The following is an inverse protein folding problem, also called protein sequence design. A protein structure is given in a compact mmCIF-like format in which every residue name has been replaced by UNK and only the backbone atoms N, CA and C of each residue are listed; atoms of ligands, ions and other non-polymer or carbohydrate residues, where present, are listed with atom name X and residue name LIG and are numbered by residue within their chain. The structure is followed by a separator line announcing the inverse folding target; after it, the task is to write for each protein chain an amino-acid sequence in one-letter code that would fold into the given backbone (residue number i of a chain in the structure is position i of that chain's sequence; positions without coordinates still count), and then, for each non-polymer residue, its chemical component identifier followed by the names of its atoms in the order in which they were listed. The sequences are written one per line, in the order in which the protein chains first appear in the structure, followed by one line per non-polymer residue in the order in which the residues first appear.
data_IF_533776160073
#
_entry.id   IF_533776160073
#
_cell.length_a   1.000
_cell.length_b   1.000
_cell.length_c   1.000
_cell.angle_alpha   90.00
_cell.angle_beta   90.00
_cell.angle_gamma   90.00
#
_symmetry.space_group_name_H-M   'P 1'
#
loop_
_entity.id
_entity.type
_entity.pdbx_description
1 polymer ?
#
# COMPACT_ATOMS: atom_id res chain seq x y z
N UNK A 1 -8.87 -12.67 -15.40
CA UNK A 1 -9.30 -13.54 -14.54
C UNK A 1 -9.46 -12.62 -13.31
N UNK A 2 -10.04 -12.02 -12.07
CA UNK A 2 -8.98 -10.89 -11.41
C UNK A 2 -9.36 -11.62 -9.80
N UNK A 3 -8.08 -10.85 -9.49
CA UNK A 3 -7.54 -11.56 -8.40
C UNK A 3 -8.56 -10.92 -7.13
N UNK A 4 -8.04 -11.51 -5.81
CA UNK A 4 -9.11 -10.88 -4.45
C UNK A 4 -7.43 -10.12 -3.93
N UNK A 5 -8.53 -9.30 -4.06
CA UNK A 5 -7.45 -7.65 -2.27
C UNK A 5 -8.03 -7.53 -1.49
N UNK A 6 -6.98 -8.21 -0.41
CA UNK A 6 -7.04 -8.51 1.05
C UNK A 6 -5.85 -6.95 1.83
N UNK A 7 -6.79 -5.88 2.17
CA UNK A 7 -6.00 -5.10 2.65
C UNK A 7 -5.62 -5.38 4.53
N UNK A 8 -4.29 -6.12 4.77
CA UNK A 8 -4.62 -6.55 6.70
C UNK A 8 -4.90 -5.45 7.11
N UNK A 9 -5.19 -6.25 8.62
CA UNK A 9 -5.64 -5.46 9.68
C UNK A 9 -4.35 -4.01 9.88
N UNK A 10 -2.88 -4.39 10.20
CA UNK A 10 -1.58 -2.98 10.26
C UNK A 10 -2.11 -2.22 9.14
N UNK A 11 -2.42 -2.82 7.84
CA UNK A 11 -2.57 -1.60 6.64
C UNK A 11 -3.57 -1.11 7.02
N UNK A 12 -4.82 -1.65 7.54
CA UNK A 12 -5.66 -0.64 7.73
C UNK A 12 -5.64 0.33 8.69
N UNK A 13 -4.61 0.08 9.37
CA UNK A 13 -4.27 0.98 10.59
C UNK A 13 -3.30 1.85 9.96
N UNK A 14 -2.44 1.69 8.92
CA UNK A 14 -1.56 2.78 8.07
C UNK A 14 -2.16 3.64 7.82
N UNK A 15 -3.27 3.46 6.92
CA UNK A 15 -4.38 3.84 6.36
C UNK A 15 -4.92 5.03 7.16
N UNK A 16 -5.58 4.35 8.36
CA UNK A 16 -5.78 5.46 9.14
C UNK A 16 -5.31 6.77 9.67
N UNK A 17 -4.26 5.88 10.33
CA UNK A 17 -2.61 7.38 10.64
C UNK A 17 -2.47 7.92 9.79
N UNK A 18 -2.08 7.68 8.14
CA UNK A 18 -2.27 8.76 6.93
C UNK A 18 -3.51 9.56 7.13
N UNK A 19 -5.10 8.95 6.90
CA UNK A 19 -5.98 9.93 6.88
C UNK A 19 -5.85 11.06 8.20
N UNK A 20 -6.05 10.47 9.12
CA UNK A 20 -5.78 10.88 10.51
C UNK A 20 -4.80 12.63 10.60
N UNK A 21 -3.48 12.30 9.63
CA UNK A 21 -2.65 13.48 9.18
C UNK A 21 -3.28 14.10 8.43
N UNK A 22 -3.93 14.00 7.57
CA UNK A 22 -4.35 15.31 6.37
C UNK A 22 -5.82 15.94 6.87
N UNK A 23 -6.17 15.19 7.83
CA UNK A 23 -7.31 15.60 8.58
C UNK A 23 -7.23 17.02 9.48
N UNK A 24 -5.87 16.00 10.63
CA UNK A 24 -5.27 17.49 11.49
C UNK A 24 -4.54 18.75 11.05
N UNK A 25 -3.82 18.47 9.60
CA UNK A 25 -2.85 19.00 8.82
C UNK A 25 -3.54 19.90 7.93
N UNK A 26 -4.55 19.52 7.20
CA UNK A 26 -5.21 20.10 6.24
C UNK A 26 -6.79 19.98 6.53
N UNK A 27 -7.00 19.25 5.35
CA UNK A 27 -9.19 19.09 5.74
C UNK A 27 -9.54 17.92 6.00
N UNK A 28 -11.16 17.84 5.74
CA UNK A 28 -11.70 16.56 5.29
C UNK A 28 -11.64 15.89 4.03
N UNK A 29 -11.47 17.34 2.84
CA UNK A 29 -11.57 16.99 1.77
C UNK A 29 -10.36 16.32 1.17
N UNK A 30 -9.21 16.91 1.97
CA UNK A 30 -8.23 16.76 1.44
C UNK A 30 -7.60 14.71 2.20
N UNK A 31 -8.03 14.91 3.10
CA UNK A 31 -7.84 13.59 3.70
C UNK A 31 -8.46 12.59 2.81
N UNK A 32 -10.15 12.47 2.23
CA UNK A 32 -11.02 11.19 1.42
C UNK A 32 -9.92 11.80 0.32
N UNK A 33 -9.43 12.60 -0.46
CA UNK A 33 -8.72 12.55 -1.53
C UNK A 33 -7.59 11.90 -1.67
N UNK A 34 -6.76 11.79 -0.64
CA UNK A 34 -5.90 11.18 -0.52
C UNK A 34 -5.99 9.74 -0.35
N UNK A 35 -6.84 9.04 0.53
CA UNK A 35 -7.58 7.96 0.91
C UNK A 35 -8.21 7.38 0.35
N UNK A 36 -8.74 7.91 -1.56
CA UNK A 36 -9.29 7.06 -2.36
C UNK A 36 -8.35 6.93 -3.45
N UNK A 37 -7.47 7.88 -3.37
CA UNK A 37 -6.25 7.71 -4.59
C UNK A 37 -5.57 6.52 -4.10
N UNK A 38 -5.03 6.25 -2.66
CA UNK A 38 -4.61 4.80 -2.46
C UNK A 38 -5.42 3.94 -2.66
N UNK A 39 -6.62 3.97 -2.30
CA UNK A 39 -7.55 2.52 -2.05
C UNK A 39 -7.41 2.67 -3.92
N UNK A 40 -7.64 3.11 -4.73
CA UNK A 40 -7.53 3.16 -6.07
C UNK A 40 -6.44 2.20 -6.77
N UNK A 41 -5.37 2.37 -6.40
CA UNK A 41 -4.49 2.15 -6.60
C UNK A 41 -3.73 0.61 -6.08
N UNK A 42 -4.40 0.30 -5.10
CA UNK A 42 -4.73 -0.90 -4.26
C UNK A 42 -5.44 -1.81 -4.98
N UNK A 43 -6.85 -1.10 -5.15
CA UNK A 43 -7.87 -2.04 -6.03
C UNK A 43 -7.23 -2.51 -7.26
N UNK A 44 -6.60 -1.49 -8.14
CA UNK A 44 -6.07 -1.79 -9.56
C UNK A 44 -5.17 -3.09 -9.37
N UNK A 45 -4.64 -4.28 -8.35
CA UNK A 45 -3.57 -5.05 -8.03
C UNK A 45 -4.96 -5.98 -8.35
N UNK A 46 -5.78 -5.95 -7.99
CA UNK A 46 -7.10 -6.81 -8.48
C UNK A 46 -7.01 -7.32 -9.90
N UNK A 47 -7.02 -6.94 -10.76
CA UNK A 47 -6.94 -6.60 -12.55
C UNK A 47 -5.66 -7.12 -13.16
N UNK A 48 -4.31 -6.18 -12.27
CA UNK A 48 -3.25 -6.44 -12.46
C UNK A 48 -2.03 -6.66 -11.22
N UNK A 49 -1.94 -7.69 -10.85
CA UNK A 49 -1.16 -7.84 -9.53
C UNK A 49 0.28 -7.53 -10.10
N UNK A 50 0.36 -7.89 -11.06
CA UNK A 50 2.00 -7.90 -11.59
C UNK A 50 2.22 -6.69 -11.65
N UNK A 51 1.44 -5.76 -11.57
CA UNK A 51 1.98 -3.96 -12.21
C UNK A 51 2.98 -3.43 -11.32
N UNK A 52 2.73 -3.54 -10.11
CA UNK A 52 3.26 -2.79 -8.99
C UNK A 52 5.39 -3.23 -9.61
N UNK A 53 6.35 -2.34 -8.99
CA UNK A 53 7.79 -2.22 -8.57
C UNK A 53 8.61 -2.92 -7.57
N UNK A 54 9.55 -3.39 -8.18
CA UNK A 54 9.97 -4.24 -6.78
C UNK A 54 10.39 -3.33 -6.18
N UNK A 55 10.46 -4.14 -4.77
CA UNK A 55 10.93 -2.87 -3.78
C UNK A 55 12.34 -3.14 -3.84
N UNK A 56 13.15 -1.61 -3.25
CA UNK A 56 14.45 -1.29 -3.47
C UNK A 56 15.52 -1.94 -2.36
N UNK A 57 14.41 -2.96 -1.96
CA UNK A 57 15.68 -3.73 -0.73
C UNK A 57 15.23 -5.34 -1.40
N UNK A 58 16.94 -5.69 -1.36
CA UNK A 58 16.72 -6.89 -1.51
C UNK A 58 16.06 -8.06 -0.50
N UNK A 59 16.13 -8.36 0.79
CA UNK A 59 15.22 -8.77 1.14
C UNK A 59 13.57 -8.88 1.11
N UNK A 60 13.19 -7.92 0.70
CA UNK A 60 12.08 -7.39 0.43
C UNK A 60 11.40 -8.56 -0.98
N UNK A 61 12.47 -8.21 -1.92
CA UNK A 61 12.05 -8.84 -3.14
C UNK A 61 12.35 -9.90 -3.02
N UNK A 62 13.25 -10.63 -2.25
CA UNK A 62 13.55 -12.19 -2.26
C UNK A 62 12.31 -12.88 -1.48
N UNK A 63 11.31 -11.74 -0.72
CA UNK A 63 10.25 -12.59 0.06
C UNK A 63 9.29 -12.27 -0.92
N UNK A 64 9.45 -11.82 -2.08
CA UNK A 64 7.79 -11.70 -3.26
C UNK A 64 7.25 -10.45 -3.16
N UNK A 65 7.70 -9.68 -1.84
CA UNK A 65 7.05 -8.23 -1.75
C UNK A 65 7.22 -6.99 -2.90
N UNK A 66 6.29 -6.79 -3.23
CA UNK A 66 6.39 -5.37 -4.55
C UNK A 66 5.79 -4.17 -3.91
N UNK A 67 5.44 -3.11 -4.76
CA UNK A 67 5.12 -1.74 -3.93
C UNK A 67 4.39 -1.06 -5.54
N UNK A 68 3.39 -0.44 -4.81
CA UNK A 68 2.55 0.46 -5.76
C UNK A 68 2.75 1.49 -5.08
N UNK A 69 2.90 2.62 -5.96
CA UNK A 69 2.88 4.13 -5.25
C UNK A 69 2.10 4.95 -5.71
N UNK A 70 1.16 5.51 -4.96
CA UNK A 70 0.08 6.63 -5.14
C UNK A 70 0.05 7.90 -4.62
N UNK A 71 1.07 8.71 -5.66
CA UNK A 71 1.67 9.70 -4.89
C UNK A 71 2.96 9.64 -4.17
N UNK A 72 2.43 10.53 -2.87
CA UNK A 72 3.48 10.40 -1.84
C UNK A 72 3.52 9.07 -0.99
N UNK A 73 2.53 8.12 -1.24
CA UNK A 73 2.38 6.84 -0.30
C UNK A 73 2.85 5.66 -1.45
N UNK A 74 2.98 4.97 -0.68
CA UNK A 74 3.45 3.72 -1.06
C UNK A 74 2.46 2.19 -0.29
N UNK A 75 2.35 1.37 -1.42
CA UNK A 75 1.47 0.14 -0.35
C UNK A 75 2.19 -1.24 -0.84
N UNK A 76 2.60 -1.87 0.31
CA UNK A 76 3.74 -3.00 0.14
C UNK A 76 2.57 -4.08 -0.25
N UNK A 77 2.48 -4.75 -1.11
CA UNK A 77 2.00 -6.01 -1.08
C UNK A 77 3.02 -7.43 -1.88
N UNK A 78 2.25 -8.37 -1.53
CA UNK A 78 2.45 -9.72 -2.13
C UNK A 78 1.44 -10.41 -2.92
N UNK A 79 1.51 -11.26 -3.61
CA UNK A 79 0.72 -12.08 -4.28
C UNK A 79 1.18 -13.39 -4.17
N UNK A 80 -0.03 -14.34 -3.35
CA UNK A 80 -0.38 -15.73 -2.63
C UNK A 80 -1.15 -16.51 -3.46
N UNK A 81 -1.10 -16.96 -4.22
CA UNK A 81 -1.99 -17.69 -5.62
C UNK A 81 -3.30 -17.03 -5.76
N UNK A 82 -3.80 -16.47 -5.49
CA UNK A 82 -5.14 -15.60 -6.39
C UNK A 82 -5.16 -14.57 -5.46
N UNK A 83 -4.76 -14.49 -4.50
CA UNK A 83 -4.92 -13.31 -3.76
C UNK A 83 -3.34 -12.41 -3.38
N UNK A 84 -4.05 -10.89 -3.83
CA UNK A 84 -3.10 -9.82 -3.54
C UNK A 84 -3.42 -9.08 -1.93
N UNK A 85 -2.25 -9.20 -1.45
CA UNK A 85 -2.30 -9.12 0.30
C UNK A 85 -1.46 -7.69 0.55
N UNK A 86 -2.28 -6.89 0.68
CA UNK A 86 -1.29 -5.39 1.70
C UNK A 86 -0.95 -5.98 2.90
N UNK A 87 -0.05 -5.50 2.97
CA UNK A 87 0.62 -5.59 4.28
C UNK A 87 0.70 -4.10 4.97
N UNK A 88 1.46 -3.28 4.23
CA UNK A 88 1.69 -1.80 5.02
C UNK A 88 1.96 -0.80 3.71
N UNK A 89 0.95 0.46 4.50
CA UNK A 89 1.12 1.60 3.54
C UNK A 89 1.31 2.96 4.24
N UNK A 90 2.81 3.23 4.03
CA UNK A 90 3.70 4.05 3.91
C UNK A 90 4.19 5.13 3.48
N UNK A 91 4.91 6.26 3.89
CA UNK A 91 5.33 7.35 3.14
C UNK A 91 6.45 6.62 2.28
N UNK A 92 7.02 7.05 0.94
CA UNK A 92 7.84 6.84 0.06
C UNK A 92 9.25 6.81 0.41
N UNK A 93 9.20 7.49 1.63
CA UNK A 93 10.71 8.12 2.50
C UNK A 93 10.53 7.35 2.94
N UNK A 94 9.88 6.48 3.57
CA UNK A 94 9.99 5.56 4.86
C UNK A 94 11.14 4.08 4.26
N UNK A 95 12.16 3.78 4.84
CA UNK A 95 12.69 2.49 4.96
C UNK A 95 12.04 1.61 5.36
N UNK A 96 11.61 0.68 4.16
CA UNK A 96 10.66 0.13 3.92
C UNK A 96 10.79 -1.56 5.42
N UNK A 97 12.17 -1.97 5.18
CA UNK A 97 12.63 -2.76 6.24
C UNK A 97 11.96 -2.85 7.29
N UNK A 98 12.27 -1.76 8.21
CA UNK A 98 11.75 -1.78 9.04
C UNK A 98 10.15 -1.78 9.76
N UNK A 99 9.42 -1.52 8.53
CA UNK A 99 7.44 -2.22 9.14
C UNK A 99 7.76 -3.83 8.88
N UNK A 100 8.50 -4.13 8.64
CA UNK A 100 8.64 -6.24 8.77
C UNK A 100 9.71 -6.60 10.10
N UNK A 101 10.17 -5.94 10.54
CA UNK A 101 11.16 -6.04 11.68
C UNK A 101 11.03 -5.39 13.26
#
# INVERSE_FOLDING_TARGET
MKYKVEILPVAWEDLKKIEDWYLINFDVETAIKVSDHILDGIERLGDFPDSGSRAPDDWLNEQGYRMVISGKHVSIYRVIKDTVYIYHIADTRTEYTKLFK
#
